data_IF_038189669129
#
_entry.id   IF_038189669129
#
_cell.length_a   1.000
_cell.length_b   1.000
_cell.length_c   1.000
_cell.angle_alpha   90.00
_cell.angle_beta   90.00
_cell.angle_gamma   90.00
#
_symmetry.space_group_name_H-M   'P 1'
#
loop_
_entity.id
_entity.type
_entity.pdbx_description
1 polymer ?
#
# COMPACT_ATOMS: atom_id res chain seq x y z
N UNK A 1 17.68 16.79 -11.92
CA UNK A 1 16.78 15.91 -11.12
C UNK A 1 17.44 15.97 -9.96
N UNK A 2 16.83 15.71 -8.72
CA UNK A 2 17.97 15.20 -7.45
C UNK A 2 17.24 14.29 -7.08
N UNK A 3 17.88 12.93 -7.91
CA UNK A 3 17.15 11.38 -7.07
C UNK A 3 16.99 11.49 -5.57
N UNK A 4 17.67 12.33 -4.67
CA UNK A 4 17.89 11.99 -3.34
C UNK A 4 16.45 12.52 -2.66
N UNK A 5 15.37 11.84 -3.03
CA UNK A 5 14.08 12.43 -2.17
C UNK A 5 13.54 11.30 -1.82
N UNK A 6 13.74 10.26 -2.62
CA UNK A 6 12.99 8.88 -2.45
C UNK A 6 13.84 8.04 -1.41
N UNK A 7 12.64 7.89 -0.43
CA UNK A 7 13.13 7.28 0.73
C UNK A 7 13.21 5.83 0.41
N UNK A 8 14.04 5.05 0.17
CA UNK A 8 13.96 3.24 -0.59
C UNK A 8 14.44 2.58 1.06
N UNK A 9 13.61 1.49 1.15
CA UNK A 9 13.93 0.49 1.93
C UNK A 9 15.65 -0.07 1.54
N UNK A 10 15.90 -0.34 2.79
CA UNK A 10 17.86 -1.48 2.70
C UNK A 10 17.76 -2.66 1.96
N UNK A 11 18.50 -2.78 1.20
CA UNK A 11 17.90 -4.19 0.38
C UNK A 11 19.02 -5.43 1.03
N UNK A 12 18.48 -6.48 1.20
CA UNK A 12 18.96 -7.66 1.79
C UNK A 12 18.80 -7.38 3.15
N UNK A 13 17.97 -6.50 4.02
CA UNK A 13 17.96 -6.08 5.63
C UNK A 13 15.93 -7.19 5.02
N UNK A 14 15.97 -7.88 6.32
CA UNK A 14 14.77 -7.95 6.66
C UNK A 14 13.70 -7.02 7.12
N UNK A 15 12.43 -7.02 6.15
CA UNK A 15 11.18 -5.82 6.63
C UNK A 15 10.12 -6.16 6.50
N UNK A 16 9.76 -7.79 6.66
CA UNK A 16 8.64 -8.21 7.31
C UNK A 16 7.75 -8.14 8.46
N UNK A 17 6.91 -7.39 8.47
CA UNK A 17 6.33 -7.19 9.75
C UNK A 17 5.86 -8.37 10.56
N UNK A 18 5.67 -9.30 10.44
CA UNK A 18 5.22 -10.84 10.51
C UNK A 18 6.62 -11.48 11.50
N UNK A 19 7.75 -11.35 10.96
CA UNK A 19 8.91 -11.84 11.61
C UNK A 19 9.35 -10.92 12.66
N UNK A 20 8.76 -9.75 12.65
CA UNK A 20 9.58 -8.64 13.87
C UNK A 20 8.65 -9.08 15.20
N UNK A 21 7.82 -9.96 15.69
CA UNK A 21 6.53 -10.92 16.34
C UNK A 21 7.41 -11.42 16.99
N UNK A 22 8.43 -12.29 16.07
CA UNK A 22 8.92 -13.55 17.03
C UNK A 22 10.37 -13.53 16.83
N UNK A 23 10.97 -12.24 16.39
CA UNK A 23 12.36 -11.76 16.65
C UNK A 23 12.63 -10.32 16.84
N UNK A 24 13.18 -9.73 17.87
CA UNK A 24 13.89 -8.47 18.60
C UNK A 24 14.65 -8.29 17.21
N UNK A 25 14.24 -6.64 16.77
CA UNK A 25 15.42 -5.74 16.10
C UNK A 25 16.83 -6.21 16.27
N UNK A 26 17.30 -6.24 15.30
CA UNK A 26 19.34 -6.41 15.59
C UNK A 26 19.82 -5.30 15.63
N UNK A 27 19.40 -3.88 14.33
CA UNK A 27 19.82 -2.82 13.70
C UNK A 27 19.17 -1.82 13.64
N UNK A 28 19.54 -0.83 13.32
CA UNK A 28 18.96 0.80 12.68
C UNK A 28 18.32 0.13 11.63
N UNK A 29 19.16 -0.65 10.68
CA UNK A 29 18.67 -0.81 9.15
C UNK A 29 17.51 -1.57 9.23
N UNK A 30 16.85 -2.50 10.15
CA UNK A 30 15.48 -3.37 10.41
C UNK A 30 14.95 -2.45 10.68
N UNK A 31 14.88 -1.74 11.70
CA UNK A 31 14.44 -1.00 12.52
C UNK A 31 14.01 0.33 11.27
N UNK A 32 14.72 1.00 10.37
CA UNK A 32 14.31 1.62 9.24
C UNK A 32 13.25 1.17 8.38
N UNK A 33 13.47 -0.22 7.69
CA UNK A 33 12.69 -0.73 7.28
C UNK A 33 11.34 -1.42 7.67
N UNK A 34 11.15 -1.57 8.78
CA UNK A 34 10.14 -1.39 9.25
C UNK A 34 9.51 -0.73 9.48
N UNK A 35 9.58 0.64 9.94
CA UNK A 35 8.96 1.48 9.95
C UNK A 35 8.49 2.10 8.40
N UNK A 36 9.51 2.10 7.55
CA UNK A 36 9.11 2.03 6.02
C UNK A 36 7.82 1.03 5.58
N UNK A 37 7.62 0.10 5.81
CA UNK A 37 6.84 -1.32 5.52
C UNK A 37 5.21 -0.94 6.31
N UNK A 38 5.79 -0.36 7.67
CA UNK A 38 4.82 -0.04 8.14
C UNK A 38 3.83 1.18 7.62
N UNK A 39 4.49 2.37 7.21
CA UNK A 39 4.27 3.44 6.47
C UNK A 39 3.42 2.97 5.32
N UNK A 40 4.21 2.29 4.66
CA UNK A 40 3.57 2.03 3.34
C UNK A 40 2.44 1.10 3.64
N UNK A 41 2.28 0.13 4.34
CA UNK A 41 0.88 -0.19 4.81
C UNK A 41 -0.35 0.72 4.98
N UNK A 42 0.31 1.80 6.08
CA UNK A 42 -0.93 2.76 6.53
C UNK A 42 -1.50 3.92 5.17
N UNK A 43 -0.18 4.13 3.86
CA UNK A 43 -0.58 4.58 2.47
C UNK A 43 -1.64 3.58 2.28
N UNK A 44 -1.77 2.07 1.64
CA UNK A 44 -2.39 1.52 0.98
C UNK A 44 -3.79 1.08 1.70
N UNK A 45 -3.66 1.15 3.27
CA UNK A 45 -5.25 1.28 3.82
C UNK A 45 -5.88 2.72 3.14
N UNK A 46 -5.07 3.74 3.23
CA UNK A 46 -5.78 5.24 3.29
C UNK A 46 -6.49 5.61 1.80
N UNK A 47 -5.80 4.95 1.18
CA UNK A 47 -6.11 5.21 -0.29
C UNK A 47 -6.74 3.91 -0.81
N UNK A 48 -6.90 2.84 -0.06
CA UNK A 48 -8.25 1.67 -0.09
C UNK A 48 -9.29 2.23 0.11
N UNK A 49 -10.07 3.16 1.62
CA UNK A 49 -10.77 3.43 2.10
C UNK A 49 -10.90 4.61 1.24
N UNK A 50 -10.20 5.80 0.67
CA UNK A 50 -10.58 6.31 -0.04
C UNK A 50 -11.18 6.14 -1.52
N UNK A 51 -10.58 5.69 -1.84
CA UNK A 51 -11.19 4.88 -3.42
C UNK A 51 -12.85 4.06 -3.15
N UNK A 52 -12.99 3.32 -1.89
CA UNK A 52 -14.15 2.57 -1.84
C UNK A 52 -14.94 3.94 -1.43
N UNK A 53 -14.61 4.71 -0.88
CA UNK A 53 -15.85 5.84 -0.43
C UNK A 53 -16.05 6.83 -1.27
N UNK A 54 -15.12 7.30 -2.85
CA UNK A 54 -15.21 8.03 -3.87
C UNK A 54 -15.17 7.43 -4.83
N UNK A 55 -15.66 6.54 -5.06
CA UNK A 55 -15.52 5.79 -6.75
C UNK A 55 -15.18 6.59 -7.78
N UNK A 56 -15.79 8.02 -7.81
CA UNK A 56 -14.96 8.97 -8.71
C UNK A 56 -13.77 8.83 -9.08
N UNK A 57 -13.00 8.73 -8.44
CA UNK A 57 -11.72 8.48 -7.84
C UNK A 57 -11.35 7.39 -8.98
N UNK A 58 -11.50 6.38 -9.07
CA UNK A 58 -11.06 5.23 -10.20
C UNK A 58 -12.06 5.99 -11.51
N UNK A 59 -12.59 6.55 -11.79
CA UNK A 59 -12.88 6.96 -13.10
C UNK A 59 -12.49 8.08 -13.49
N UNK A 60 -11.61 9.00 -12.67
CA UNK A 60 -10.95 9.71 -13.23
C UNK A 60 -9.68 9.29 -14.12
N UNK A 61 -9.34 8.04 -14.04
CA UNK A 61 -8.38 7.89 -15.39
C UNK A 61 -8.66 7.67 -16.76
N UNK A 62 -9.99 7.88 -16.78
CA UNK A 62 -10.51 8.14 -17.64
C UNK A 62 -10.43 9.71 -18.48
N UNK A 63 -9.94 10.04 -19.90
CA UNK A 63 -9.57 11.25 -20.11
C UNK A 63 -10.59 12.10 -20.69
N UNK A 64 -11.64 11.83 -19.77
CA UNK A 64 -13.46 12.92 -19.74
C UNK A 64 -12.86 14.32 -19.27
N UNK A 65 -11.90 13.93 -18.55
CA UNK A 65 -11.47 15.80 -17.29
C UNK A 65 -10.15 16.19 -18.04
N UNK A 66 -10.22 17.25 -17.83
CA UNK A 66 -8.41 18.27 -18.05
C UNK A 66 -8.29 18.08 -16.74
N UNK A 67 -6.48 17.30 -16.82
CA UNK A 67 -5.87 17.45 -15.43
C UNK A 67 -6.26 18.81 -14.26
N UNK A 68 -6.28 19.51 -14.71
CA UNK A 68 -6.57 20.76 -13.66
C UNK A 68 -7.81 20.21 -12.89
N UNK A 69 -8.92 19.64 -13.75
CA UNK A 69 -10.26 19.12 -13.12
C UNK A 69 -10.10 18.30 -11.78
N UNK A 70 -9.17 17.20 -13.12
CA UNK A 70 -9.31 15.90 -12.47
C UNK A 70 -8.26 15.98 -10.95
N UNK A 71 -7.07 17.00 -10.62
CA UNK A 71 -6.70 17.68 -9.67
C UNK A 71 -7.68 18.10 -8.42
N UNK A 72 -8.41 18.84 -8.65
CA UNK A 72 -9.36 19.55 -8.33
C UNK A 72 -10.26 18.54 -7.39
N UNK A 73 -10.98 17.47 -8.20
CA UNK A 73 -11.44 16.43 -7.74
C UNK A 73 -11.04 15.76 -6.53
N UNK A 74 -9.75 15.00 -7.31
CA UNK A 74 -8.80 14.38 -6.02
C UNK A 74 -8.63 15.02 -4.63
N UNK A 75 -8.04 16.30 -4.51
CA UNK A 75 -8.27 17.23 -3.31
C UNK A 75 -9.56 17.26 -3.01
N UNK A 76 -10.38 17.37 -3.20
CA UNK A 76 -11.66 17.56 -2.60
C UNK A 76 -12.01 16.41 -2.04
N UNK A 77 -11.98 14.86 -2.83
CA UNK A 77 -12.55 13.97 -2.08
C UNK A 77 -11.34 13.56 -0.74
N UNK A 78 -9.97 14.03 -0.94
CA UNK A 78 -9.22 13.96 0.66
C UNK A 78 -9.22 15.08 1.26
N UNK A 79 -9.82 16.09 1.22
CA UNK A 79 -10.40 16.85 2.34
C UNK A 79 -11.41 16.51 3.12
N UNK A 80 -12.58 15.90 2.11
CA UNK A 80 -14.13 15.30 2.74
C UNK A 80 -13.51 14.00 2.82
N UNK A 81 -12.44 13.40 2.94
CA UNK A 81 -12.13 11.81 3.62
C UNK A 81 -11.30 12.28 4.64
N UNK A 82 -10.56 12.91 5.08
CA UNK A 82 -10.09 13.40 6.44
C UNK A 82 -10.89 14.25 7.24
N UNK A 83 -11.90 14.89 6.62
CA UNK A 83 -12.85 15.45 7.49
C UNK A 83 -14.15 14.10 8.22
N UNK A 84 -14.54 13.35 7.33
CA UNK A 84 -15.08 12.01 7.55
C UNK A 84 -14.12 11.27 8.44
N UNK A 85 -12.95 11.12 8.14
CA UNK A 85 -12.80 10.43 9.41
C UNK A 85 -11.94 10.63 10.74
N UNK A 86 -12.46 12.08 10.67
CA UNK A 86 -12.44 13.15 12.25
C UNK A 86 -13.80 12.35 12.70
N UNK A 87 -15.18 12.55 12.32
CA UNK A 87 -16.28 12.69 12.65
C UNK A 87 -17.67 11.81 12.39
N UNK A 88 -17.12 10.69 11.90
CA UNK A 88 -17.74 9.59 11.24
C UNK A 88 -16.95 8.17 10.62
N UNK A 89 -15.83 8.43 10.86
CA UNK A 89 -14.91 7.03 10.48
C UNK A 89 -15.72 5.55 10.27
N UNK A 90 -16.26 5.39 9.11
CA UNK A 90 -17.16 3.91 8.88
C UNK A 90 -16.23 3.00 9.00
N UNK A 91 -16.20 2.17 10.08
CA UNK A 91 -15.13 1.18 10.97
C UNK A 91 -16.02 -0.52 9.60
N UNK A 92 -16.53 -0.10 9.13
CA UNK A 92 -17.01 -1.50 8.31
C UNK A 92 -16.22 -1.27 6.43
N UNK A 93 -16.38 -0.09 6.40
CA UNK A 93 -15.40 0.34 5.05
C UNK A 93 -13.94 -0.35 5.31
N UNK A 94 -13.42 0.47 6.56
CA UNK A 94 -11.71 -0.12 7.02
C UNK A 94 -11.88 -1.26 6.93
N UNK A 95 -12.54 -2.29 8.24
CA UNK A 95 -12.25 -3.62 7.96
C UNK A 95 -12.14 -4.39 6.63
N UNK A 96 -13.08 -3.80 5.64
CA UNK A 96 -13.44 -4.49 4.26
C UNK A 96 -11.73 -4.55 3.65
N UNK A 97 -11.63 -3.14 3.51
CA UNK A 97 -9.95 -2.14 3.26
C UNK A 97 -9.07 -2.90 4.00
N UNK A 98 -9.19 -3.17 5.19
CA UNK A 98 -7.86 -3.83 5.83
C UNK A 98 -7.60 -5.84 5.46
N UNK A 99 -8.60 -6.09 5.33
CA UNK A 99 -8.75 -8.18 4.79
C UNK A 99 -8.09 -7.97 3.56
N UNK A 100 -8.58 -6.81 2.65
CA UNK A 100 -8.20 -6.57 0.98
C UNK A 100 -6.54 -6.26 0.97
N UNK A 101 -6.18 -5.58 1.51
CA UNK A 101 -4.65 -5.36 1.71
C UNK A 101 -3.77 -6.23 2.64
N UNK A 102 -4.44 -6.94 3.86
CA UNK A 102 -4.27 -8.28 3.77
C UNK A 102 -3.79 -9.45 2.87
N UNK A 103 -4.73 -9.65 2.26
CA UNK A 103 -4.69 -10.50 1.58
C UNK A 103 -4.10 -10.40 0.08
N UNK A 104 -4.00 -8.91 -0.42
CA UNK A 104 -2.50 -8.86 -1.45
C UNK A 104 -1.90 -8.80 -1.08
N UNK A 105 -1.21 -8.53 0.35
CA UNK A 105 -0.01 -8.82 0.83
C UNK A 105 0.32 -10.42 1.00
N UNK A 106 -0.45 -10.87 1.67
CA UNK A 106 -0.37 -12.89 1.53
C UNK A 106 -0.18 -13.04 -0.36
N UNK A 107 -0.62 -12.59 -1.25
CA UNK A 107 -0.56 -13.44 -2.25
C UNK A 107 1.11 -12.93 -3.23
N UNK A 108 1.41 -11.95 -2.57
CA UNK A 108 3.00 -11.64 -2.76
C UNK A 108 3.98 -11.82 -2.17
N UNK A 109 3.86 -12.84 -1.23
CA UNK A 109 4.52 -13.58 -0.62
C UNK A 109 4.68 -15.25 -0.99
N UNK A 110 3.59 -15.41 -1.39
CA UNK A 110 3.87 -16.78 -2.37
C UNK A 110 4.84 -16.83 -3.37
N UNK A 111 5.77 -17.69 -3.17
CA UNK A 111 6.52 -17.59 -4.10
C UNK A 111 6.05 -18.42 -5.34
N UNK A 112 6.27 -18.06 -6.47
CA UNK A 112 5.97 -18.35 -7.95
C UNK A 112 7.36 -19.52 -7.66
N UNK A 113 6.62 -20.90 -7.31
CA UNK A 113 7.21 -22.29 -7.96
C UNK A 113 7.51 -22.25 -9.46
N UNK A 114 8.52 -21.94 -9.60
CA UNK A 114 8.84 -22.17 -11.04
C UNK A 114 8.70 -23.54 -11.38
N UNK A 115 8.21 -23.83 -12.45
CA UNK A 115 8.33 -25.15 -13.10
C UNK A 115 9.21 -25.21 -13.80
N UNK A 116 10.38 -24.96 -13.54
CA UNK A 116 11.24 -25.47 -14.52
C UNK A 116 12.11 -26.59 -13.72
N UNK A 117 11.44 -27.53 -14.20
CA UNK A 117 12.71 -28.69 -14.73
C UNK A 117 12.25 -29.78 -14.96
N UNK A 118 11.29 -30.09 -16.00
CA UNK A 118 10.92 -31.70 -16.73
C UNK A 118 11.16 -32.00 -18.51
N UNK A 119 12.21 -31.07 -18.81
CA UNK A 119 12.61 -31.76 -20.17
C UNK A 119 14.39 -31.31 -20.49
N UNK A 120 14.62 -32.54 -19.57
CA UNK A 120 16.39 -33.11 -19.99
C UNK A 120 16.68 -34.60 -19.64
N UNK A 121 16.00 -35.15 -20.02
CA UNK A 121 16.41 -36.30 -20.42
C UNK A 121 15.97 -37.10 -21.21
N UNK A 122 16.14 -36.88 -22.59
CA UNK A 122 15.91 -37.88 -23.37
C UNK A 122 17.45 -37.69 -24.47
#
# INVERSE_FOLDING_TARGET
>A
MNRNRLITPYRGVCYHLKEYSIRPRENAKELFNLRHASLCNAIERAFGVLKKRFPIIASIIEPSYCVDTQNKIILSCYILHNYLMSVDADESLIAEVDEEVLHSHRERETPILREDDEDARQ
#
